data_IF_023379943642
#
_entry.id   IF_023379943642
#
_cell.length_a   1.000
_cell.length_b   1.000
_cell.length_c   1.000
_cell.angle_alpha   90.00
_cell.angle_beta   90.00
_cell.angle_gamma   90.00
#
_symmetry.space_group_name_H-M   'P 1'
#
loop_
_entity.id
_entity.type
_entity.pdbx_description
1 polymer ?
#
# COMPACT_ATOMS: atom_id res chain seq x y z
N UNK A 1 -13.18 -32.99 1.24
CA UNK A 1 -13.85 -31.37 0.91
C UNK A 1 -12.31 -31.02 0.05
N UNK A 2 -11.90 -31.11 -1.05
CA UNK A 2 -11.32 -29.78 -1.68
C UNK A 2 -11.64 -28.66 -1.52
N UNK A 3 -10.78 -27.73 -0.90
CA UNK A 3 -11.03 -26.36 -0.81
C UNK A 3 -10.60 -25.90 -2.39
N UNK A 4 -11.20 -25.83 -3.16
CA UNK A 4 -10.75 -25.13 -4.29
C UNK A 4 -10.51 -24.04 -4.29
N UNK A 5 -9.30 -23.33 -4.18
CA UNK A 5 -8.42 -21.97 -4.00
C UNK A 5 -8.84 -21.82 -5.34
N UNK A 6 -9.67 -20.89 -5.51
CA UNK A 6 -9.42 -20.37 -7.63
C UNK A 6 -8.38 -20.29 -7.70
N UNK A 7 -7.44 -20.79 -8.72
CA UNK A 7 -6.24 -20.42 -9.21
C UNK A 7 -6.09 -18.93 -9.05
N UNK A 8 -7.23 -18.17 -9.29
CA UNK A 8 -7.29 -16.60 -9.83
C UNK A 8 -7.01 -16.01 -8.27
N UNK A 9 -6.93 -16.91 -6.65
CA UNK A 9 -6.60 -16.05 -6.04
C UNK A 9 -6.54 -15.67 -5.34
N UNK A 10 -4.82 -15.60 -5.92
CA UNK A 10 -3.50 -15.30 -5.74
C UNK A 10 -3.36 -13.72 -6.33
N UNK A 11 -3.46 -13.73 -7.91
CA UNK A 11 -3.85 -12.83 -8.57
C UNK A 11 -4.45 -11.74 -7.94
N UNK A 12 -5.84 -12.38 -7.44
CA UNK A 12 -7.11 -10.64 -7.19
C UNK A 12 -6.29 -10.63 -5.86
N UNK A 13 -5.44 -10.98 -4.80
CA UNK A 13 -5.03 -10.63 -3.23
C UNK A 13 -3.92 -9.75 -3.75
N UNK A 14 -3.19 -10.39 -5.15
CA UNK A 14 -2.24 -9.82 -4.92
C UNK A 14 -2.63 -7.78 -5.97
N UNK A 15 -3.70 -8.02 -6.37
CA UNK A 15 -4.35 -6.85 -7.65
C UNK A 15 -4.83 -5.59 -6.11
N UNK A 16 -5.53 -6.74 -5.00
CA UNK A 16 -6.16 -5.73 -4.10
C UNK A 16 -4.96 -5.08 -3.42
N UNK A 17 -3.68 -5.95 -2.95
CA UNK A 17 -2.61 -4.97 -2.59
C UNK A 17 -2.08 -4.13 -3.14
N UNK A 18 -1.44 -4.42 -4.46
CA UNK A 18 -1.57 -3.15 -5.08
C UNK A 18 -2.16 -2.07 -5.04
N UNK A 19 -3.58 -1.57 -5.17
CA UNK A 19 -4.82 -1.00 -4.99
C UNK A 19 -4.48 -0.53 -3.30
N UNK A 20 -4.14 -1.15 -2.30
CA UNK A 20 -4.23 -0.51 -1.36
C UNK A 20 -3.15 0.33 -1.16
N UNK A 21 -1.79 -0.36 -1.56
CA UNK A 21 -0.62 1.00 -1.88
C UNK A 21 -0.67 1.48 -2.37
N UNK A 22 -2.21 2.24 -3.12
CA UNK A 22 -1.91 3.30 -4.11
C UNK A 22 -3.12 4.18 -3.56
N UNK A 23 -4.10 3.52 -3.06
CA UNK A 23 -4.81 4.32 -1.98
C UNK A 23 -4.13 4.96 -1.19
N UNK A 24 -3.15 4.14 -0.06
CA UNK A 24 -2.54 5.08 1.26
C UNK A 24 -1.74 6.38 0.58
N UNK A 25 -0.90 6.19 -0.90
CA UNK A 25 0.09 6.79 -1.60
C UNK A 25 -0.70 8.02 -1.82
N UNK A 26 -1.99 7.94 -2.87
CA UNK A 26 -2.72 8.63 -2.93
C UNK A 26 -3.58 9.56 -1.39
N UNK A 27 -3.13 9.02 -0.34
CA UNK A 27 -4.04 9.77 0.76
C UNK A 27 -5.40 9.74 0.57
N UNK A 28 -6.11 8.74 0.45
CA UNK A 28 -7.47 8.60 -0.08
C UNK A 28 -8.18 7.85 1.17
N UNK A 29 -8.81 8.55 1.78
CA UNK A 29 -9.71 8.09 3.80
C UNK A 29 -10.69 7.91 3.60
N UNK A 30 -11.36 7.93 1.87
CA UNK A 30 -12.68 7.52 1.82
C UNK A 30 -12.53 5.84 1.32
N UNK A 31 -11.80 6.06 0.61
CA UNK A 31 -11.41 4.25 0.20
C UNK A 31 -10.91 3.58 0.89
N UNK A 32 -9.59 3.96 1.63
CA UNK A 32 -9.15 3.18 2.75
C UNK A 32 -10.02 2.35 3.38
N UNK A 33 -10.63 3.17 4.24
CA UNK A 33 -11.55 2.02 5.34
C UNK A 33 -11.85 0.66 4.94
N UNK A 34 -12.75 1.01 3.73
CA UNK A 34 -13.10 0.11 3.02
C UNK A 34 -12.89 -0.82 2.38
N UNK A 35 -11.64 -0.68 2.09
CA UNK A 35 -10.52 -1.20 0.99
C UNK A 35 -9.90 -2.50 1.74
N UNK A 36 -9.95 -1.36 3.35
CA UNK A 36 -8.91 -3.11 4.35
C UNK A 36 -10.13 -3.57 4.97
N UNK A 37 -11.14 -3.43 4.85
CA UNK A 37 -12.14 -4.40 5.46
C UNK A 37 -11.93 -5.47 3.95
N UNK A 38 -12.34 -5.27 2.97
CA UNK A 38 -12.15 -6.34 1.86
C UNK A 38 -11.28 -6.82 2.32
N UNK A 39 -9.58 -6.76 2.04
CA UNK A 39 -8.48 -6.92 2.00
C UNK A 39 -8.76 -8.12 3.57
N UNK A 40 -8.90 -7.97 4.67
CA UNK A 40 -9.09 -8.61 6.13
C UNK A 40 -10.05 -9.96 5.61
N UNK A 41 -11.38 -9.55 5.05
CA UNK A 41 -12.24 -10.62 4.50
C UNK A 41 -11.61 -11.77 3.52
N UNK A 42 -10.45 -10.96 2.49
CA UNK A 42 -9.91 -11.81 1.51
C UNK A 42 -8.30 -12.67 2.35
N UNK A 43 -7.98 -12.65 3.74
CA UNK A 43 -7.71 -13.50 4.62
C UNK A 43 -6.08 -12.32 4.91
N UNK A 44 -5.91 -11.75 4.76
CA UNK A 44 -5.11 -10.38 4.89
C UNK A 44 -5.20 -9.91 6.28
N UNK A 45 -4.18 -10.19 7.19
CA UNK A 45 -4.11 -9.56 8.82
C UNK A 45 -3.90 -8.09 8.94
N UNK A 46 -4.62 -7.31 9.83
CA UNK A 46 -4.76 -5.94 10.08
C UNK A 46 -3.33 -5.45 10.32
N UNK A 47 -2.21 -6.35 11.24
CA UNK A 47 -0.99 -6.13 10.81
C UNK A 47 -0.43 -5.95 9.97
N UNK A 48 -0.50 -6.94 8.82
CA UNK A 48 0.31 -7.02 8.05
C UNK A 48 -0.83 -5.73 6.84
N UNK A 49 -1.78 -5.18 6.85
CA UNK A 49 -1.91 -4.05 6.02
C UNK A 49 -1.10 -2.60 6.95
N UNK A 50 -1.17 -2.59 8.44
CA UNK A 50 -0.21 -1.20 9.04
C UNK A 50 0.85 -1.63 8.81
N UNK A 51 1.74 -2.67 8.00
CA UNK A 51 2.85 -2.87 7.68
C UNK A 51 3.21 -1.99 6.15
N UNK A 52 2.46 -2.77 5.63
CA UNK A 52 1.87 -1.55 4.27
C UNK A 52 1.83 -0.44 4.07
N UNK A 53 0.98 0.04 5.03
CA UNK A 53 0.51 1.36 5.14
C UNK A 53 2.16 2.17 5.79
N UNK A 54 2.43 2.08 6.05
CA UNK A 54 3.97 2.49 6.80
C UNK A 54 4.62 2.28 6.19
N UNK A 55 4.95 1.32 5.07
CA UNK A 55 6.55 1.72 4.01
C UNK A 55 5.78 2.34 3.35
N UNK A 56 4.57 2.57 2.60
CA UNK A 56 4.32 3.30 1.94
C UNK A 56 4.58 4.45 2.22
N UNK A 57 4.21 5.09 3.97
CA UNK A 57 4.17 6.58 4.31
C UNK A 57 5.61 6.95 4.20
N UNK A 58 6.41 5.80 4.63
CA UNK A 58 7.88 5.86 4.65
C UNK A 58 9.05 6.07 3.14
N UNK A 59 8.14 5.55 1.89
CA UNK A 59 8.61 5.40 1.09
C UNK A 59 8.20 7.39 0.38
N UNK A 60 7.28 7.93 0.86
CA UNK A 60 6.36 8.75 0.16
C UNK A 60 7.31 10.13 1.01
N UNK A 61 7.57 9.42 2.32
CA UNK A 61 8.74 10.86 2.84
C UNK A 61 10.09 10.73 2.28
N UNK A 62 10.64 9.72 1.74
CA UNK A 62 11.55 9.65 1.61
C UNK A 62 12.12 10.13 0.40
N UNK A 63 10.76 10.27 -0.41
CA UNK A 63 11.04 10.59 -2.10
C UNK A 63 11.11 12.26 -1.70
N UNK A 64 10.09 13.20 -0.65
CA UNK A 64 9.82 14.50 -0.77
C UNK A 64 11.81 14.86 -0.37
N UNK A 65 12.17 14.52 1.10
CA UNK A 65 13.22 14.80 0.85
C UNK A 65 14.56 14.93 0.07
N UNK A 66 14.85 13.75 -0.92
CA UNK A 66 15.29 13.57 -1.63
C UNK A 66 15.04 14.60 -2.97
N UNK A 67 14.10 15.76 -3.26
CA UNK A 67 14.17 16.67 -4.00
C UNK A 67 14.35 18.11 -3.05
N UNK A 68 14.77 18.12 -1.92
CA UNK A 68 15.69 19.20 -1.63
C UNK A 68 16.73 19.47 -1.50
N UNK A 69 17.40 17.93 -1.67
CA UNK A 69 18.83 18.29 -1.60
C UNK A 69 19.63 18.73 -3.12
N UNK A 70 19.21 18.73 -4.16
CA UNK A 70 19.09 19.25 -5.47
C UNK A 70 20.01 20.40 -5.83
N UNK A 71 18.68 21.46 -4.91
CA UNK A 71 18.67 23.44 -4.81
C UNK A 71 20.06 23.33 -4.15
N UNK A 72 20.58 22.97 -3.28
CA UNK A 72 21.75 23.29 -2.25
C UNK A 72 23.37 23.37 -2.89
N UNK A 73 23.44 22.62 -4.04
CA UNK A 73 24.48 21.92 -4.23
C UNK A 73 25.10 23.42 -5.49
N UNK A 74 24.16 23.82 -6.13
CA UNK A 74 24.57 25.32 -7.32
C UNK A 74 24.98 26.65 -6.76
N UNK A 75 25.05 26.33 -5.06
CA UNK A 75 25.35 27.93 -4.57
C UNK A 75 26.71 28.40 -4.33
N UNK A 76 28.02 27.74 -4.32
CA UNK A 76 29.20 27.44 -4.14
C UNK A 76 29.91 27.86 -5.55
#
# INVERSE_FOLDING_TARGET
MESTHSIFFEEWRACLRAHYMHVVRSGDTIAEPTLRQVLVQAGLRESELDAIRDEVLAEGAAMDEAAFDDDQAQLF
#
